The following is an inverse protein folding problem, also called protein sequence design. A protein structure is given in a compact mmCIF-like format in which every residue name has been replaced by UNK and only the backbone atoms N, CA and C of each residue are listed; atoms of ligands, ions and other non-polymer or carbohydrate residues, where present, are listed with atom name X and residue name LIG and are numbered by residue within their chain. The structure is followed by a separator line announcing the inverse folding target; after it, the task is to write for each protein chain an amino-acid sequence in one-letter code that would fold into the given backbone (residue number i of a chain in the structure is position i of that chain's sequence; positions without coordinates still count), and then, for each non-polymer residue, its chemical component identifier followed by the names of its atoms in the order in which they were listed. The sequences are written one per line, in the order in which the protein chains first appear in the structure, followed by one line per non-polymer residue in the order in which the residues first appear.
data_IF_787551016481
#
_entry.id   IF_787551016481
#
_cell.length_a   1.000
_cell.length_b   1.000
_cell.length_c   1.000
_cell.angle_alpha   90.00
_cell.angle_beta   90.00
_cell.angle_gamma   90.00
#
_symmetry.space_group_name_H-M   'P 1'
#
loop_
_entity.id
_entity.type
_entity.pdbx_description
1 polymer ?
#
# COMPACT_ATOMS: atom_id res chain seq x y z
N UNK A 1 -16.66 7.73 -17.15
CA UNK A 1 -16.75 6.01 -16.64
C UNK A 1 -16.39 5.50 -15.42
N UNK A 2 -15.12 6.62 -14.71
CA UNK A 2 -15.23 5.90 -13.33
C UNK A 2 -15.80 6.50 -12.09
N UNK A 3 -15.92 7.67 -12.49
CA UNK A 3 -17.28 8.05 -11.28
C UNK A 3 -18.39 7.09 -10.71
N UNK A 4 -18.87 6.38 -11.21
CA UNK A 4 -19.53 5.13 -10.01
C UNK A 4 -18.65 4.01 -9.13
N UNK A 5 -17.03 3.97 -9.43
CA UNK A 5 -16.48 3.24 -8.92
C UNK A 5 -16.22 3.75 -7.36
N UNK A 6 -16.10 4.94 -7.21
CA UNK A 6 -16.09 5.79 -5.97
C UNK A 6 -17.49 6.24 -5.34
N UNK A 7 -18.57 5.86 -5.77
CA UNK A 7 -19.98 5.62 -4.95
C UNK A 7 -19.86 4.97 -3.79
N UNK A 8 -20.28 5.76 -2.14
CA UNK A 8 -20.04 5.48 -1.07
C UNK A 8 -20.15 3.42 -1.14
N UNK A 9 -21.56 3.38 -1.65
CA UNK A 9 -21.79 1.90 -1.40
C UNK A 9 -20.49 0.83 -1.90
N UNK A 10 -19.82 1.74 -2.91
CA UNK A 10 -19.01 0.42 -3.27
C UNK A 10 -17.37 0.36 -2.55
N UNK A 11 -17.92 1.79 -1.94
CA UNK A 11 -16.24 2.24 -0.71
C UNK A 11 -16.25 1.42 0.55
N UNK A 12 -17.97 1.24 1.26
CA UNK A 12 -17.85 0.86 2.29
C UNK A 12 -17.16 -0.62 2.73
N UNK A 13 -17.45 -1.66 1.39
CA UNK A 13 -16.94 -2.81 1.99
C UNK A 13 -15.24 -2.40 1.75
N UNK A 14 -14.46 -1.56 1.32
CA UNK A 14 -12.76 -1.53 0.92
C UNK A 14 -12.61 -1.00 2.26
N UNK A 15 -13.29 -0.21 3.28
CA UNK A 15 -12.58 -0.14 4.94
C UNK A 15 -12.16 -1.08 5.57
N UNK A 16 -12.75 -2.19 5.63
CA UNK A 16 -12.28 -3.61 6.31
C UNK A 16 -10.66 -3.66 5.29
N UNK A 17 -10.77 -3.74 4.00
CA UNK A 17 -9.53 -4.29 3.47
C UNK A 17 -8.45 -2.92 3.59
N UNK A 18 -8.55 -1.79 3.43
CA UNK A 18 -7.45 -0.95 3.67
C UNK A 18 -7.19 -0.94 5.24
N UNK A 19 -8.33 -0.95 6.44
CA UNK A 19 -8.01 -1.60 7.70
C UNK A 19 -7.00 -2.66 7.96
N UNK A 20 -6.96 -3.82 7.27
CA UNK A 20 -6.54 -4.71 7.43
C UNK A 20 -4.64 -4.08 6.64
N UNK A 21 -4.71 -3.74 5.75
CA UNK A 21 -3.50 -2.70 5.00
C UNK A 21 -2.67 -2.30 5.83
N UNK A 22 -3.45 -1.26 6.95
CA UNK A 22 -2.95 -0.56 7.88
C UNK A 22 -2.23 -1.38 8.89
N UNK A 23 -3.02 -2.12 9.19
CA UNK A 23 -2.83 -2.78 10.43
C UNK A 23 -1.45 -3.99 10.13
N UNK A 24 -1.46 -4.06 9.12
CA UNK A 24 -0.20 -5.16 8.47
C UNK A 24 1.31 -3.77 8.63
N UNK A 25 1.11 -2.88 8.02
CA UNK A 25 2.03 -1.45 8.07
C UNK A 25 2.11 -1.21 9.76
N UNK A 26 1.48 -1.34 10.30
CA UNK A 26 1.65 -1.22 11.93
C UNK A 26 2.64 -2.08 12.66
N UNK A 27 2.21 -3.52 12.52
CA UNK A 27 2.28 -4.60 13.02
C UNK A 27 4.90 -4.39 12.77
N UNK A 28 4.27 -4.11 11.81
CA UNK A 28 6.02 -4.13 10.56
C UNK A 28 6.57 -2.63 11.55
N UNK A 29 6.25 -1.70 12.00
CA UNK A 29 6.51 -0.47 12.38
C UNK A 29 6.85 -1.01 14.07
N UNK A 30 5.65 -1.70 14.73
CA UNK A 30 6.03 -1.63 16.29
C UNK A 30 7.33 -2.97 16.07
N UNK A 31 7.67 -3.92 15.10
CA UNK A 31 8.81 -4.39 15.49
C UNK A 31 9.94 -3.80 14.81
N UNK A 32 10.07 -2.71 14.05
CA UNK A 32 10.97 -1.92 13.42
C UNK A 32 11.48 -0.77 15.12
N UNK A 33 10.28 -0.54 15.39
CA UNK A 33 10.71 0.22 16.71
C UNK A 33 11.12 -0.50 17.46
N UNK A 34 11.51 -0.96 17.85
CA UNK A 34 11.92 -1.87 18.96
C UNK A 34 13.31 -2.46 18.83
N UNK A 35 13.58 -2.08 17.60
CA UNK A 35 15.09 -2.18 16.51
C UNK A 35 15.93 -1.00 16.99
N UNK A 36 15.16 -0.30 16.16
CA UNK A 36 15.65 1.62 16.14
C UNK A 36 14.79 2.34 16.37
N UNK A 37 15.18 3.72 16.40
CA UNK A 37 14.37 4.81 17.21
C UNK A 37 13.48 5.37 15.78
N UNK A 38 13.92 5.23 14.50
CA UNK A 38 13.77 5.90 13.20
C UNK A 38 12.90 4.87 12.44
N UNK A 39 11.62 5.38 12.04
CA UNK A 39 11.06 4.25 11.07
C UNK A 39 11.25 5.61 9.58
N UNK A 40 11.50 5.22 8.64
CA UNK A 40 11.08 6.36 6.88
C UNK A 40 9.67 5.40 6.98
N UNK A 41 8.74 6.67 6.95
CA UNK A 41 7.59 5.75 6.54
C UNK A 41 7.44 6.13 4.80
N UNK A 42 8.06 6.83 4.04
CA UNK A 42 7.33 7.04 2.54
C UNK A 42 7.28 5.58 2.07
N UNK A 43 8.63 4.73 2.13
CA UNK A 43 8.41 3.34 1.67
C UNK A 43 7.25 2.51 2.58
N UNK A 44 6.81 2.68 3.43
CA UNK A 44 5.49 1.40 4.57
C UNK A 44 4.73 2.29 3.48
N UNK A 45 3.85 3.59 3.68
CA UNK A 45 2.53 4.00 2.84
C UNK A 45 2.54 3.96 2.13
N UNK A 46 3.53 3.78 1.07
CA UNK A 46 3.75 3.66 -0.73
C UNK A 46 3.14 1.70 -0.36
N UNK A 47 3.99 1.36 -0.02
CA UNK A 47 3.49 -0.19 -0.06
C UNK A 47 2.19 -0.42 0.72
N UNK A 48 1.69 0.12 1.54
CA UNK A 48 0.15 0.07 2.04
C UNK A 48 -0.69 0.60 1.06
N UNK A 49 -0.40 1.58 0.56
CA UNK A 49 -1.52 2.22 -0.50
C UNK A 49 -1.56 1.11 -1.47
N UNK A 50 0.08 0.70 -2.38
CA UNK A 50 -0.33 -0.46 -3.11
C UNK A 50 -0.96 -1.46 -3.02
N UNK A 51 -0.81 -2.56 -1.65
CA UNK A 51 -1.66 -3.43 -1.13
C UNK A 51 -3.06 -2.74 -1.25
N UNK A 52 -3.63 -1.86 -0.43
CA UNK A 52 -4.93 -1.47 -0.22
C UNK A 52 -5.77 -1.40 -1.66
N UNK A 53 -4.93 -0.38 -3.03
CA UNK A 53 -5.33 -0.24 -4.05
C UNK A 53 -5.10 -1.92 -4.75
N UNK A 54 -4.36 -2.79 -4.68
CA UNK A 54 -4.67 -4.35 -5.28
C UNK A 54 -5.69 -5.06 -4.73
N UNK A 55 -6.22 -5.21 -3.57
CA UNK A 55 -7.20 -5.39 -2.82
C UNK A 55 -8.43 -4.93 -2.88
N UNK A 56 -8.65 -3.95 -3.30
CA UNK A 56 -9.90 -3.09 -3.48
C UNK A 56 -10.48 -2.92 -4.69
N UNK A 57 -9.00 -2.64 -5.63
CA UNK A 57 -9.61 -2.48 -7.21
C UNK A 57 -9.53 -3.69 -8.29
N UNK A 58 -8.42 -4.52 -7.44
CA UNK A 58 -8.58 -5.85 -8.62
C UNK A 58 -8.35 -7.09 -7.80
N UNK A 59 -9.31 -7.02 -6.40
CA UNK A 59 -9.58 -8.07 -5.75
C UNK A 59 -8.35 -9.19 -5.37
N UNK A 60 -6.94 -8.88 -5.70
CA UNK A 60 -5.53 -9.30 -5.11
C UNK A 60 -5.51 -9.21 -3.84
N UNK A 61 -5.59 -10.07 -3.03
CA UNK A 61 -5.29 -10.81 -1.53
C UNK A 61 -4.05 -10.99 -1.48
N UNK A 62 -2.90 -11.94 -2.30
CA UNK A 62 -1.76 -12.40 -2.29
C UNK A 62 -0.45 -11.16 -1.66
N UNK A 63 -0.52 -11.25 -0.26
CA UNK A 63 0.70 -10.70 0.09
C UNK A 63 1.99 -11.39 -0.28
N UNK A 64 2.19 -12.45 -0.59
CA UNK A 64 3.07 -13.02 -0.35
C UNK A 64 4.02 -13.26 -1.69
N UNK A 65 3.73 -12.23 -2.60
CA UNK A 65 4.60 -11.84 -3.28
C UNK A 65 4.98 -10.22 -3.73
N UNK A 66 4.83 -9.69 -2.56
CA UNK A 66 5.08 -8.36 -2.00
C UNK A 66 6.83 -7.86 -2.04
N UNK A 67 7.53 -8.87 -1.72
CA UNK A 67 8.65 -8.05 -1.66
C UNK A 67 9.87 -8.27 -3.01
N UNK A 68 9.29 -9.40 -3.98
CA UNK A 68 10.10 -8.74 -5.44
C UNK A 68 9.14 -7.63 -6.12
N UNK A 69 7.59 -7.68 -5.83
CA UNK A 69 6.89 -6.94 -6.71
C UNK A 69 7.35 -5.56 -5.89
N UNK A 70 7.86 -5.57 -4.65
CA UNK A 70 7.58 -4.29 -4.28
C UNK A 70 9.42 -3.43 -4.82
N UNK A 71 10.15 -3.82 -5.21
CA UNK A 71 11.44 -3.61 -5.61
C UNK A 71 10.97 -2.68 -7.18
N UNK A 72 10.18 -3.19 -7.96
CA UNK A 72 9.57 -3.19 -9.16
C UNK A 72 9.23 -2.34 -9.12
N UNK A 73 7.95 -2.08 -8.30
CA UNK A 73 7.09 -0.75 -7.73
C UNK A 73 7.95 0.24 -7.63
N UNK A 74 8.72 0.25 -6.44
CA UNK A 74 9.62 1.64 -6.28
C UNK A 74 10.62 1.82 -7.00
N UNK A 75 11.05 1.11 -8.01
CA UNK A 75 11.85 1.47 -9.46
C UNK A 75 11.02 2.37 -10.22
N UNK A 76 9.75 2.08 -10.61
CA UNK A 76 9.06 2.65 -11.02
C UNK A 76 8.52 3.97 -10.91
N UNK A 77 8.25 3.80 -9.35
CA UNK A 77 7.66 5.12 -8.88
C UNK A 77 8.83 5.86 -8.67
N UNK A 78 10.30 6.04 -8.79
CA UNK A 78 11.11 6.73 -8.72
C UNK A 78 12.15 7.07 -10.15
N UNK A 79 11.89 6.49 -11.02
CA UNK A 79 11.67 6.52 -12.58
C UNK A 79 10.73 7.69 -12.95
N UNK A 80 9.06 7.52 -12.15
CA UNK A 80 8.37 8.49 -12.93
C UNK A 80 8.48 9.86 -11.83
N UNK A 81 8.91 9.78 -10.91
CA UNK A 81 9.25 11.09 -9.92
C UNK A 81 10.32 11.85 -10.87
N UNK A 82 12.04 11.10 -11.36
CA UNK A 82 12.37 11.56 -12.55
C UNK A 82 12.04 12.26 -13.83
N UNK A 83 10.86 11.66 -14.13
CA UNK A 83 10.26 12.86 -15.22
C UNK A 83 9.50 14.07 -15.08
N UNK A 84 8.76 13.96 -13.82
CA UNK A 84 8.52 15.10 -13.30
C UNK A 84 9.24 16.20 -12.71
N UNK A 85 10.16 15.67 -12.12
CA UNK A 85 11.44 17.28 -11.39
C UNK A 85 12.98 16.66 -12.25
#
# INVERSE_FOLDING_TARGET
MLTPAFHNDILKPYMGLMANSVQRMLDKWEELISQDSHVEIFRHVSLMTLDTTMKCTFSLQDSIKTDRNSQSYFQAIRDLNSLIF
#
